data_IF_992426900125
#
_entry.id   IF_992426900125
#
_cell.length_a   1.000
_cell.length_b   1.000
_cell.length_c   1.000
_cell.angle_alpha   90.00
_cell.angle_beta   90.00
_cell.angle_gamma   90.00
#
_symmetry.space_group_name_H-M   'P 1'
#
loop_
_entity.id
_entity.type
_entity.pdbx_description
1 polymer ?
#
# COMPACT_ATOMS: atom_id res chain seq x y z
N UNK A 1 0.96 17.48 -22.40
CA UNK A 1 1.44 17.34 -21.11
C UNK A 1 0.96 16.68 -20.07
N UNK A 2 0.37 16.01 -19.36
CA UNK A 2 -0.46 15.67 -18.53
C UNK A 2 -0.50 16.34 -17.11
N UNK A 3 -1.54 17.46 -17.18
CA UNK A 3 -1.50 18.52 -16.32
C UNK A 3 -2.01 17.55 -14.87
N UNK A 4 -2.21 16.68 -14.60
CA UNK A 4 -2.26 15.85 -12.73
C UNK A 4 -1.21 14.86 -13.16
N UNK A 5 -0.88 14.60 -11.68
CA UNK A 5 0.21 13.34 -11.33
C UNK A 5 -0.33 11.82 -11.34
N UNK A 6 0.01 10.91 -11.92
CA UNK A 6 -0.88 9.93 -12.13
C UNK A 6 -1.02 9.22 -10.10
N UNK A 7 -1.81 8.03 -10.54
CA UNK A 7 -1.92 6.94 -9.32
C UNK A 7 -2.26 5.50 -10.32
N UNK A 8 -1.43 4.53 -9.57
CA UNK A 8 -1.84 3.22 -10.12
C UNK A 8 -2.50 2.31 -8.95
N UNK A 9 -3.48 1.96 -9.58
CA UNK A 9 -4.19 1.28 -8.25
C UNK A 9 -3.97 -0.80 -8.63
N UNK A 10 -3.46 -1.17 -8.11
CA UNK A 10 -3.41 -3.34 -8.09
C UNK A 10 -4.46 -3.52 -7.03
N UNK A 11 -6.08 -3.52 -7.80
CA UNK A 11 -7.11 -4.42 -6.91
C UNK A 11 -7.06 -5.90 -7.27
N UNK A 12 -7.95 -5.89 -6.43
CA UNK A 12 -8.97 -7.87 -6.66
C UNK A 12 -8.71 -8.56 -5.21
N UNK A 13 -9.17 -9.86 -5.44
CA UNK A 13 -9.80 -10.39 -4.09
C UNK A 13 -8.35 -11.06 -3.78
N UNK A 14 -8.25 -11.56 -2.01
CA UNK A 14 -7.07 -11.92 -1.53
C UNK A 14 -7.21 -13.39 -1.99
N UNK A 15 -5.49 -13.79 -1.84
CA UNK A 15 -5.17 -14.75 -2.81
C UNK A 15 -4.65 -14.57 -4.44
N UNK A 16 -5.11 -12.96 -4.86
CA UNK A 16 -4.99 -12.91 -6.58
C UNK A 16 -3.39 -12.85 -7.26
N UNK A 17 -2.54 -13.08 -6.56
CA UNK A 17 -1.44 -12.36 -6.56
C UNK A 17 -0.96 -11.29 -6.80
N UNK A 18 -1.67 -10.00 -6.16
CA UNK A 18 -1.18 -8.81 -5.98
C UNK A 18 0.04 -8.08 -5.92
N UNK A 19 0.59 -9.06 -4.54
CA UNK A 19 2.22 -8.79 -4.25
C UNK A 19 3.27 -9.47 -5.27
N UNK A 20 3.44 -10.77 -5.59
CA UNK A 20 4.61 -10.40 -6.65
C UNK A 20 4.22 -9.71 -8.02
N UNK A 21 3.06 -9.36 -8.21
CA UNK A 21 2.78 -8.21 -9.31
C UNK A 21 3.25 -7.37 -8.93
N UNK A 22 3.39 -6.39 -8.05
CA UNK A 22 3.21 -5.35 -6.82
C UNK A 22 5.39 -4.91 -6.99
N UNK A 23 5.49 -6.00 -6.36
CA UNK A 23 7.18 -6.43 -6.76
C UNK A 23 7.94 -6.19 -8.22
N UNK A 24 6.61 -6.91 -8.71
CA UNK A 24 7.09 -6.58 -10.28
C UNK A 24 7.52 -5.36 -10.96
N UNK A 25 6.23 -4.65 -10.29
CA UNK A 25 5.98 -3.32 -11.02
C UNK A 25 6.90 -2.25 -10.35
N UNK A 26 7.44 -2.40 -8.82
CA UNK A 26 8.52 -1.29 -8.35
C UNK A 26 9.86 -1.74 -9.24
N UNK A 27 10.35 -2.89 -9.83
CA UNK A 27 11.42 -3.36 -9.95
C UNK A 27 11.20 -2.51 -11.70
N UNK A 28 10.58 -2.60 -12.39
CA UNK A 28 10.54 -1.98 -13.83
C UNK A 28 9.92 -0.79 -13.92
N UNK A 29 9.15 0.11 -12.56
CA UNK A 29 8.45 1.32 -12.97
C UNK A 29 8.94 2.34 -11.74
N UNK A 30 9.69 3.59 -11.64
CA UNK A 30 9.83 4.49 -10.42
C UNK A 30 8.19 4.37 -9.62
N UNK A 31 7.90 3.25 -8.91
CA UNK A 31 7.13 3.75 -8.20
C UNK A 31 7.25 3.16 -6.80
N UNK A 32 5.97 3.39 -5.55
CA UNK A 32 6.51 3.15 -4.73
C UNK A 32 4.81 2.35 -4.24
N UNK A 33 5.07 1.19 -3.65
CA UNK A 33 3.94 0.47 -2.82
C UNK A 33 3.20 1.28 -1.45
N UNK A 34 1.93 1.65 -1.49
CA UNK A 34 1.10 2.23 -0.78
C UNK A 34 -0.08 0.88 -0.30
N UNK A 35 0.45 0.18 0.86
CA UNK A 35 -0.70 -1.05 1.06
C UNK A 35 -2.12 -0.49 1.66
N UNK A 36 -3.24 -0.94 1.12
CA UNK A 36 -4.40 -0.78 1.20
C UNK A 36 -5.21 -2.16 1.87
N UNK A 37 -4.87 -2.26 2.86
CA UNK A 37 -5.49 -3.48 3.65
C UNK A 37 -5.41 -2.89 5.17
N UNK A 38 -6.88 -3.31 5.49
CA UNK A 38 -6.94 -3.03 6.88
C UNK A 38 -6.90 -3.69 7.62
N UNK A 39 -6.13 -5.00 7.65
CA UNK A 39 -5.11 -5.88 8.80
C UNK A 39 -3.83 -5.42 8.75
N UNK A 40 -3.40 -5.49 7.63
CA UNK A 40 -1.82 -5.34 7.66
C UNK A 40 -1.19 -3.89 8.14
N UNK A 41 -2.17 -2.95 8.53
CA UNK A 41 -2.33 -1.59 9.32
C UNK A 41 -1.07 -1.92 10.59
N UNK A 42 -1.66 -3.22 11.55
CA UNK A 42 -1.48 -3.60 12.66
C UNK A 42 0.00 -4.24 12.89
N UNK A 43 0.52 -3.83 13.94
CA UNK A 43 1.47 -4.43 14.26
C UNK A 43 2.05 -5.84 14.91
N UNK A 44 2.48 -7.04 14.34
CA UNK A 44 3.03 -8.14 14.76
C UNK A 44 1.80 -9.27 14.70
N UNK A 45 0.77 -8.81 13.56
CA UNK A 45 -0.31 -9.81 13.10
C UNK A 45 0.01 -10.21 11.74
N UNK A 46 1.34 -10.71 11.34
CA UNK A 46 1.97 -10.86 10.51
C UNK A 46 1.18 -12.18 9.55
N UNK A 47 1.13 -13.65 10.46
CA UNK A 47 0.79 -14.62 9.01
C UNK A 47 -0.70 -14.55 8.81
N UNK A 48 -1.66 -14.07 10.28
CA UNK A 48 -3.04 -13.96 9.89
C UNK A 48 -3.32 -12.90 8.68
N UNK A 49 -2.51 -11.64 8.84
CA UNK A 49 -2.81 -10.77 7.55
C UNK A 49 -2.08 -11.21 6.54
N UNK A 50 -1.10 -12.42 6.15
CA UNK A 50 -0.48 -12.62 4.97
C UNK A 50 0.29 -10.81 4.48
N UNK A 51 1.21 -10.54 5.40
CA UNK A 51 1.60 -9.41 5.34
C UNK A 51 3.23 -10.12 4.71
N UNK A 52 3.62 -9.55 3.69
CA UNK A 52 4.85 -9.33 2.82
C UNK A 52 6.24 -9.93 3.40
N UNK A 53 6.78 -10.95 3.57
CA UNK A 53 7.99 -11.34 4.44
C UNK A 53 9.17 -10.42 4.37
N UNK A 54 9.67 -10.07 5.47
CA UNK A 54 11.18 -9.41 5.07
C UNK A 54 12.08 -9.18 3.94
N UNK A 55 12.14 -10.50 3.15
CA UNK A 55 13.14 -10.70 1.74
C UNK A 55 11.74 -9.46 0.61
N UNK A 56 10.79 -9.53 0.77
CA UNK A 56 9.98 -8.97 -0.12
C UNK A 56 9.53 -7.52 0.60
N UNK A 57 9.69 -6.96 1.95
CA UNK A 57 9.81 -5.42 2.22
C UNK A 57 10.93 -5.36 1.77
N UNK A 58 12.26 -5.42 1.70
CA UNK A 58 13.22 -5.22 1.63
C UNK A 58 13.58 -4.81 -0.18
N UNK A 59 12.83 -5.54 -0.88
CA UNK A 59 12.92 -5.43 -2.50
C UNK A 59 11.46 -4.51 -2.96
N UNK A 60 10.55 -4.47 -2.25
CA UNK A 60 9.15 -3.78 -2.63
C UNK A 60 9.12 -3.26 -1.30
N UNK A 61 9.32 -2.30 -0.50
CA UNK A 61 8.86 -1.38 1.01
C UNK A 61 7.59 -1.19 0.67
N UNK A 62 6.37 -1.71 1.21
CA UNK A 62 4.90 -1.41 1.52
C UNK A 62 4.76 -0.42 2.01
N UNK A 63 4.25 1.32 1.98
CA UNK A 63 4.13 2.55 2.86
C UNK A 63 2.75 1.50 3.80
N UNK A 64 1.92 2.01 4.77
CA UNK A 64 0.92 1.83 5.89
C UNK A 64 0.97 0.53 6.18
N UNK A 65 1.82 -0.30 6.44
CA UNK A 65 2.03 -1.04 6.74
C UNK A 65 2.45 -1.37 8.59
N UNK A 66 2.29 -1.53 9.34
CA UNK A 66 2.87 -1.72 11.16
C UNK A 66 2.97 -0.31 11.77
N UNK A 67 1.99 0.30 11.56
CA UNK A 67 2.01 1.67 11.81
C UNK A 67 1.07 1.74 13.03
N UNK A 68 -0.22 0.73 13.40
CA UNK A 68 -1.15 0.75 14.68
C UNK A 68 -0.70 -0.34 15.70
N UNK A 69 -0.44 -0.23 16.94
CA UNK A 69 -0.87 -1.26 17.52
C UNK A 69 -2.50 -2.11 17.45
N UNK A 70 -2.04 -3.44 17.91
CA UNK A 70 -3.75 -4.00 17.40
C UNK A 70 -4.95 -3.77 18.42
N UNK A 71 -4.21 -2.23 19.45
CA UNK A 71 -5.25 -2.37 20.93
C UNK A 71 -5.98 -0.85 20.22
N UNK A 72 -5.02 -0.12 19.05
CA UNK A 72 -5.86 1.08 18.66
C UNK A 72 -6.72 0.72 17.41
N UNK A 73 -8.05 1.61 16.56
CA UNK A 73 -8.77 1.67 16.25
C UNK A 73 -7.71 2.18 14.78
N UNK A 74 -8.56 1.70 13.86
CA UNK A 74 -7.83 2.62 12.54
C UNK A 74 -9.18 2.71 11.59
N UNK A 75 -9.74 3.73 11.11
CA UNK A 75 -10.78 4.03 10.47
C UNK A 75 -10.70 4.35 8.94
N UNK A 76 -11.78 4.32 8.45
CA UNK A 76 -11.48 4.83 6.84
C UNK A 76 -11.10 6.34 6.69
N UNK A 77 -11.35 6.95 7.40
CA UNK A 77 -11.03 8.54 7.53
C UNK A 77 -9.91 8.91 7.80
N UNK A 78 -9.13 7.85 8.90
CA UNK A 78 -7.35 7.94 9.57
C UNK A 78 -7.17 6.97 8.12
N UNK A 79 -7.47 6.18 7.53
CA UNK A 79 -6.67 5.79 5.92
C UNK A 79 -6.72 7.16 4.98
N UNK A 80 -7.72 7.58 4.87
CA UNK A 80 -7.45 8.40 3.77
C UNK A 80 -6.79 9.88 3.92
N UNK A 81 -6.77 9.87 5.49
CA UNK A 81 -5.80 11.12 5.72
C UNK A 81 -4.39 10.47 5.21
N UNK A 82 -3.88 9.27 5.72
CA UNK A 82 -2.29 8.60 5.99
C UNK A 82 -2.40 8.36 4.17
N UNK A 83 -2.78 8.04 3.50
CA UNK A 83 -2.58 7.67 2.14
C UNK A 83 -2.36 9.06 1.33
N UNK A 84 -3.59 9.89 1.56
CA UNK A 84 -3.46 10.88 1.01
C UNK A 84 -1.85 11.79 1.01
N UNK A 85 -1.64 11.84 2.38
CA UNK A 85 -0.46 12.10 2.52
C UNK A 85 1.06 11.60 2.01
N UNK A 86 1.04 9.81 1.95
CA UNK A 86 1.87 9.35 1.69
C UNK A 86 1.67 9.63 -0.17
N UNK A 87 0.61 9.60 -0.80
CA UNK A 87 0.23 9.73 -2.33
C UNK A 87 1.12 11.12 -2.74
N UNK A 88 0.80 12.11 -2.12
CA UNK A 88 1.65 13.47 -1.86
C UNK A 88 3.44 13.61 -1.68
N UNK A 89 3.99 12.75 -0.92
CA UNK A 89 5.19 12.81 -0.91
C UNK A 89 5.98 12.22 -1.88
N UNK A 90 5.18 10.57 -2.32
CA UNK A 90 5.75 10.22 -3.36
C UNK A 90 5.74 10.60 -4.81
N UNK A 91 4.60 11.62 -4.42
CA UNK A 91 4.64 12.27 -5.90
C UNK A 91 5.56 13.84 -6.14
N UNK A 92 6.45 13.94 -4.52
CA UNK A 92 7.01 15.20 -4.75
C UNK A 92 8.02 14.73 -5.41
N UNK A 93 8.58 13.59 -4.85
CA UNK A 93 9.94 12.95 -5.38
C UNK A 93 9.59 12.44 -6.76
N UNK A 94 8.84 12.72 -7.61
CA UNK A 94 8.33 12.19 -9.34
C UNK A 94 8.34 11.07 -9.29
N UNK A 95 8.13 10.06 -8.64
CA UNK A 95 7.65 8.64 -8.46
C UNK A 95 6.07 8.81 -8.46
N UNK A 96 5.48 7.27 -8.92
CA UNK A 96 4.21 7.02 -9.43
C UNK A 96 4.10 5.86 -7.96
N UNK A 97 2.83 6.72 -6.78
CA UNK A 97 1.98 5.64 -5.91
C UNK A 97 1.05 4.73 -6.85
N UNK A 98 1.34 3.46 -5.89
CA UNK A 98 1.07 2.35 -6.36
C UNK A 98 0.00 1.62 -5.17
N UNK A 99 -0.94 2.30 -5.15
CA UNK A 99 -2.09 1.73 -4.03
C UNK A 99 -2.22 -0.17 -4.84
N UNK A 100 -1.87 -0.79 -3.44
CA UNK A 100 -1.91 -2.79 -3.24
C UNK A 100 -2.94 -3.25 -2.62
N UNK A 101 -3.64 -3.81 -2.95
CA UNK A 101 -4.68 -3.88 -1.73
C UNK A 101 -6.19 -4.82 -2.41
N UNK A 102 -6.72 -5.32 -0.96
CA UNK A 102 -8.23 -5.91 -1.39
C UNK A 102 -9.22 -5.29 -0.74
N UNK A 103 -8.83 -4.03 0.39
CA UNK A 103 -10.01 -3.45 0.86
C UNK A 103 -10.86 -2.32 -0.17
N UNK A 104 -11.95 -2.90 -0.52
CA UNK A 104 -12.80 -2.51 -1.38
C UNK A 104 -13.13 -0.85 -0.56
N UNK A 105 -13.79 -0.69 0.27
CA UNK A 105 -14.06 0.05 1.08
C UNK A 105 -13.07 1.49 1.56
N UNK A 106 -11.44 1.37 1.42
CA UNK A 106 -10.76 2.26 0.88
C UNK A 106 -10.62 2.82 -0.54
N UNK A 107 -10.81 2.01 -1.30
CA UNK A 107 -11.05 2.65 -2.48
C UNK A 107 -12.34 3.67 -2.74
N UNK A 108 -13.03 3.63 -2.22
CA UNK A 108 -14.80 4.36 -2.37
C UNK A 108 -14.56 5.47 -1.30
#
# INVERSE_FOLDING_TARGET
MLTKPYILCLMGPTAAGKTPLAVQLVQRLPCDIISVDSAMVYRGLDIGTAKPGPDILQVAPHRLIDIRDPAEAYSAGEFQRDVLQEIAAIHAQGRIPLLVGGTMRYFR
#
